data_IF_133105832809
#
_entry.id   IF_133105832809
#
_cell.length_a   1.000
_cell.length_b   1.000
_cell.length_c   1.000
_cell.angle_alpha   90.00
_cell.angle_beta   90.00
_cell.angle_gamma   90.00
#
_symmetry.space_group_name_H-M   'P 1'
#
loop_
_entity.id
_entity.type
_entity.pdbx_description
1 polymer ?
#
# COMPACT_ATOMS: atom_id res chain seq x y z
N UNK A 1 -6.58 2.54 5.51
CA UNK A 1 -5.19 2.60 5.34
C UNK A 1 -4.29 1.92 4.54
N UNK A 2 -2.92 1.98 3.30
CA UNK A 2 -2.30 1.25 2.86
C UNK A 2 -0.88 0.97 3.95
N UNK A 3 -0.48 -0.28 4.40
CA UNK A 3 1.01 -0.20 5.08
C UNK A 3 1.94 -0.56 4.05
N UNK A 4 2.55 -0.01 3.26
CA UNK A 4 3.82 -0.86 2.21
C UNK A 4 5.06 -1.63 3.12
N UNK A 5 5.00 -2.46 2.11
CA UNK A 5 6.16 -3.63 2.78
C UNK A 5 7.30 -3.58 1.86
N UNK A 6 6.70 -4.25 0.51
CA UNK A 6 7.77 -3.92 -0.70
C UNK A 6 8.10 -2.44 -0.84
N UNK A 7 9.09 -2.36 -1.44
CA UNK A 7 10.20 -2.91 -1.63
C UNK A 7 11.46 -2.88 -0.29
N UNK A 8 10.91 -2.63 0.94
CA UNK A 8 11.72 -2.44 2.28
C UNK A 8 12.29 -4.13 2.56
N UNK A 9 13.14 -4.35 2.27
CA UNK A 9 13.77 -5.27 2.55
C UNK A 9 13.08 -6.23 3.84
N UNK A 10 13.80 -5.19 4.81
CA UNK A 10 13.11 -5.59 5.99
C UNK A 10 11.86 -5.46 6.58
N UNK A 11 10.90 -5.07 5.90
CA UNK A 11 9.31 -5.20 6.51
C UNK A 11 9.12 -6.67 5.49
N UNK A 12 9.58 -6.84 4.00
CA UNK A 12 9.19 -8.07 3.63
C UNK A 12 9.91 -9.17 4.57
N UNK A 13 11.50 -9.17 5.33
CA UNK A 13 11.41 -10.35 5.81
C UNK A 13 10.85 -10.43 6.86
N UNK A 14 9.77 -9.20 7.88
CA UNK A 14 9.34 -8.99 8.94
C UNK A 14 7.73 -9.86 8.66
N UNK A 15 7.51 -9.32 7.67
CA UNK A 15 6.02 -10.23 7.06
C UNK A 15 6.61 -11.51 6.81
N UNK A 16 6.92 -11.87 6.34
CA UNK A 16 7.27 -13.76 5.57
C UNK A 16 8.28 -14.18 6.68
N UNK A 17 8.27 -13.46 7.84
CA UNK A 17 8.68 -14.02 9.05
C UNK A 17 7.70 -14.50 9.81
N UNK A 18 6.44 -13.72 10.28
CA UNK A 18 5.29 -13.74 10.88
C UNK A 18 4.10 -14.29 10.49
N UNK A 19 4.10 -14.49 9.05
CA UNK A 19 3.08 -14.99 8.38
C UNK A 19 3.57 -16.78 7.78
N UNK A 20 4.75 -16.97 7.96
CA UNK A 20 5.85 -18.23 7.28
C UNK A 20 5.58 -18.26 6.19
N UNK A 21 5.84 -17.14 5.21
CA UNK A 21 5.77 -17.37 3.68
C UNK A 21 7.10 -18.06 2.78
N UNK A 22 7.10 -18.52 1.94
CA UNK A 22 8.20 -19.25 1.57
C UNK A 22 8.85 -18.11 0.77
N UNK A 23 9.84 -18.17 0.18
CA UNK A 23 10.97 -17.23 0.20
C UNK A 23 10.52 -16.55 -1.66
N UNK A 24 9.66 -17.02 -2.14
CA UNK A 24 9.44 -16.79 -3.40
C UNK A 24 7.56 -16.34 -3.42
N UNK A 25 7.57 -16.19 -2.41
CA UNK A 25 6.25 -14.83 -2.11
C UNK A 25 6.46 -13.99 -1.60
N UNK A 26 6.59 -12.65 -2.25
CA UNK A 26 6.72 -11.38 -1.61
C UNK A 26 5.79 -10.40 -1.36
N UNK A 27 5.46 -10.03 -0.20
CA UNK A 27 4.43 -9.63 0.15
C UNK A 27 4.78 -8.21 -0.02
N UNK A 28 3.08 -7.50 -0.93
CA UNK A 28 3.35 -6.34 -1.06
C UNK A 28 3.31 -5.61 -0.27
N UNK A 29 1.78 -5.50 0.63
CA UNK A 29 1.67 -4.71 1.55
C UNK A 29 1.15 -5.30 2.67
N UNK A 30 0.54 -4.47 3.89
CA UNK A 30 -0.38 -5.00 5.27
C UNK A 30 -1.54 -4.21 5.27
N UNK A 31 -2.58 -4.47 5.05
CA UNK A 31 -3.84 -3.56 4.89
C UNK A 31 -5.29 -3.96 6.60
N UNK A 32 -4.39 -2.98 7.66
CA UNK A 32 -5.32 -3.03 8.66
C UNK A 32 -6.69 -2.82 8.50
N UNK A 33 -7.37 -3.09 9.22
CA UNK A 33 -9.39 -3.05 9.18
C UNK A 33 -9.62 -2.98 10.17
N UNK A 34 -10.93 -1.92 10.28
CA UNK A 34 -11.28 -1.87 12.19
C UNK A 34 -11.88 -0.68 11.87
N UNK A 35 -12.52 -0.35 12.74
CA UNK A 35 -13.32 0.91 13.18
C UNK A 35 -12.44 2.39 13.61
N UNK A 36 -13.03 3.27 12.61
CA UNK A 36 -11.93 4.28 12.45
C UNK A 36 -12.54 5.39 14.16
N UNK A 37 -11.50 6.07 14.67
CA UNK A 37 -11.30 6.38 15.69
C UNK A 37 -12.11 7.51 15.74
N UNK A 38 -11.51 8.52 14.24
CA UNK A 38 -12.31 9.59 13.70
C UNK A 38 -13.23 9.73 12.34
N UNK A 39 -13.13 10.51 11.92
CA UNK A 39 -14.37 10.41 10.79
C UNK A 39 -13.44 11.26 9.24
N UNK A 40 -13.04 10.70 9.27
CA UNK A 40 -11.66 11.08 7.75
C UNK A 40 -12.96 10.70 6.37
N UNK A 41 -12.64 12.09 5.99
CA UNK A 41 -12.96 12.78 4.24
C UNK A 41 -12.38 11.82 3.95
N UNK A 42 -13.33 11.27 2.29
CA UNK A 42 -12.24 11.09 1.17
C UNK A 42 -11.82 11.81 1.08
N UNK A 43 -10.10 12.08 -0.15
CA UNK A 43 -9.46 13.11 -0.13
C UNK A 43 -10.22 13.34 -1.50
N UNK A 44 -10.11 14.62 -2.07
CA UNK A 44 -10.08 15.03 -3.55
C UNK A 44 -8.56 14.77 -4.03
N UNK A 45 -8.52 13.88 -5.25
CA UNK A 45 -7.51 13.85 -5.95
C UNK A 45 -7.46 13.86 -7.49
N UNK A 46 -8.31 14.51 -7.59
CA UNK A 46 -8.43 15.19 -9.08
C UNK A 46 -7.22 16.23 -9.56
N UNK A 47 -6.45 15.66 -10.62
CA UNK A 47 -5.37 16.46 -11.16
C UNK A 47 -5.63 17.05 -12.71
N UNK A 48 -5.97 17.81 -13.07
CA UNK A 48 -5.94 18.18 -14.26
C UNK A 48 -4.68 18.29 -15.62
N UNK A 49 -3.41 18.01 -14.50
CA UNK A 49 -2.24 17.84 -15.17
C UNK A 49 -1.37 16.76 -15.13
N UNK A 50 -2.08 15.70 -14.86
CA UNK A 50 -2.38 14.62 -14.93
C UNK A 50 -3.25 13.94 -16.15
N UNK A 51 -3.52 14.79 -16.79
CA UNK A 51 -4.40 14.34 -18.28
C UNK A 51 -3.87 14.88 -19.64
N UNK A 52 -3.44 13.84 -20.50
CA UNK A 52 -2.51 13.92 -21.42
C UNK A 52 -3.62 14.11 -22.98
N UNK A 53 -3.68 15.15 -23.75
CA UNK A 53 -4.59 14.77 -25.15
C UNK A 53 -3.55 14.43 -26.22
N UNK A 54 -3.39 13.54 -26.91
CA UNK A 54 -2.96 13.05 -28.01
C UNK A 54 -1.47 12.72 -27.89
N UNK A 55 -0.88 13.14 -26.79
CA UNK A 55 0.80 12.83 -26.56
C UNK A 55 0.65 12.45 -25.01
N UNK A 56 2.02 12.21 -24.12
CA UNK A 56 2.20 12.11 -23.04
C UNK A 56 2.82 13.86 -22.99
#
# INVERSE_FOLDING_TARGET
MWTGVHPYENRVQAVRTALQLPDYIVPLNLIPIGHPKGDPKPKDKYNADNIHFNGW
#
